data_IF_171327867111
#
_entry.id   IF_171327867111
#
_cell.length_a   1.000
_cell.length_b   1.000
_cell.length_c   1.000
_cell.angle_alpha   90.00
_cell.angle_beta   90.00
_cell.angle_gamma   90.00
#
_symmetry.space_group_name_H-M   'P 1'
#
loop_
_entity.id
_entity.type
_entity.pdbx_description
1 polymer ?
#
# COMPACT_ATOMS: atom_id res chain seq x y z
N UNK A 1 -9.79 1.64 1.44
CA UNK A 1 -10.84 1.02 1.36
C UNK A 1 -11.94 2.68 0.60
N UNK A 2 -12.96 2.06 0.58
CA UNK A 2 -14.12 2.53 0.08
C UNK A 2 -15.28 1.91 0.26
N UNK A 3 -16.05 2.49 0.65
CA UNK A 3 -17.43 2.00 1.70
C UNK A 3 -18.51 2.53 1.90
N UNK A 4 -19.38 2.68 2.27
CA UNK A 4 -20.43 3.37 2.71
C UNK A 4 -19.52 4.24 3.65
N UNK A 5 -19.27 5.50 4.02
CA UNK A 5 -18.23 6.30 4.42
C UNK A 5 -18.92 6.65 6.10
N UNK A 6 -18.32 5.42 6.51
CA UNK A 6 -18.21 6.59 7.96
C UNK A 6 -17.16 7.00 8.53
N UNK A 7 -16.85 8.60 8.47
CA UNK A 7 -16.30 9.33 8.65
C UNK A 7 -14.83 8.86 9.98
N UNK A 8 -15.41 8.05 10.68
CA UNK A 8 -15.09 7.32 12.00
C UNK A 8 -13.90 6.04 11.83
N UNK A 9 -13.93 5.96 10.30
CA UNK A 9 -13.21 4.02 10.06
C UNK A 9 -12.29 4.44 9.01
N UNK A 10 -10.83 4.08 9.53
CA UNK A 10 -10.06 4.31 8.84
C UNK A 10 -9.79 3.25 7.51
N UNK A 11 -10.56 1.85 7.76
CA UNK A 11 -10.58 0.77 7.27
C UNK A 11 -11.70 0.26 6.59
N UNK A 12 -12.58 1.03 5.78
CA UNK A 12 -13.86 0.88 4.95
C UNK A 12 -13.37 0.15 3.97
N UNK A 13 -14.09 -0.96 3.20
CA UNK A 13 -13.68 -1.64 2.09
C UNK A 13 -15.71 -1.86 1.15
N UNK A 14 -15.05 -1.78 0.27
CA UNK A 14 -16.30 -2.33 -0.68
C UNK A 14 -16.24 -3.67 -0.86
N UNK A 15 -17.44 -3.99 -0.14
CA UNK A 15 -17.51 -5.63 0.07
C UNK A 15 -19.14 -5.90 -0.57
N UNK A 16 -19.00 -7.21 -0.95
CA UNK A 16 -20.48 -7.97 -1.67
C UNK A 16 -20.69 -7.00 -2.84
N UNK A 17 -21.99 -7.72 -3.66
CA UNK A 17 -22.52 -7.24 -4.89
C UNK A 17 -22.75 -5.80 -5.25
N UNK A 18 -23.60 -5.82 -3.80
CA UNK A 18 -24.59 -4.55 -3.95
C UNK A 18 -23.28 -3.62 -3.59
N UNK A 19 -22.01 -3.02 -2.66
CA UNK A 19 -21.70 -2.20 -2.47
C UNK A 19 -20.89 -1.92 -3.78
N UNK A 20 -20.13 -2.84 -4.01
CA UNK A 20 -19.55 -2.76 -6.15
C UNK A 20 -20.11 -2.44 -6.75
N UNK A 21 -21.35 -2.72 -7.12
CA UNK A 21 -22.49 -2.00 -7.80
C UNK A 21 -22.72 -0.59 -7.97
N UNK A 22 -22.91 -0.42 -6.25
CA UNK A 22 -23.06 1.46 -5.84
C UNK A 22 -21.30 1.90 -6.24
N UNK A 23 -20.41 1.59 -5.78
CA UNK A 23 -18.99 1.93 -5.98
C UNK A 23 -18.98 2.28 -7.62
N UNK A 24 -19.10 1.09 -8.60
CA UNK A 24 -18.92 1.15 -9.82
C UNK A 24 -20.04 2.39 -10.41
N UNK A 25 -21.21 1.96 -10.12
CA UNK A 25 -22.44 3.80 -10.61
C UNK A 25 -21.86 4.77 -10.30
N UNK A 26 -21.60 4.98 -9.02
CA UNK A 26 -20.71 6.38 -8.03
C UNK A 26 -19.81 7.01 -9.23
N UNK A 27 -18.72 6.07 -9.91
CA UNK A 27 -17.89 6.68 -10.39
C UNK A 27 -18.19 6.50 -11.74
N UNK A 28 -18.80 6.65 -12.33
CA UNK A 28 -19.46 6.90 -14.00
C UNK A 28 -18.74 8.36 -14.16
N UNK A 29 -19.04 8.88 -13.23
CA UNK A 29 -18.86 10.39 -13.84
C UNK A 29 -17.56 10.85 -13.73
N UNK A 30 -16.28 10.02 -13.32
CA UNK A 30 -14.63 10.79 -13.81
C UNK A 30 -14.88 9.88 -14.82
N UNK A 31 -13.76 10.69 -15.41
CA UNK A 31 -12.85 10.62 -16.50
C UNK A 31 -11.20 9.84 -16.58
N UNK A 32 -11.87 9.02 -15.50
CA UNK A 32 -10.41 7.73 -15.34
C UNK A 32 -11.14 7.09 -15.01
N UNK A 33 -9.26 5.72 -15.30
CA UNK A 33 -9.42 4.50 -14.93
C UNK A 33 -9.64 4.39 -13.54
N UNK A 34 -10.38 3.17 -13.17
CA UNK A 34 -10.64 2.68 -11.94
C UNK A 34 -10.65 1.62 -11.98
N UNK A 35 -10.18 1.38 -10.15
CA UNK A 35 -9.97 -0.44 -10.49
C UNK A 35 -10.73 -0.66 -8.35
N UNK A 36 -11.58 -1.08 -8.43
CA UNK A 36 -12.17 -1.81 -7.17
C UNK A 36 -11.85 -2.83 -6.67
N UNK A 37 -11.13 -3.14 -5.24
CA UNK A 37 -10.66 -4.15 -4.71
C UNK A 37 -12.01 -4.47 -3.98
N UNK A 38 -12.05 -5.66 -3.26
CA UNK A 38 -12.81 -6.38 -2.86
C UNK A 38 -12.32 -6.80 -1.49
N UNK A 39 -13.53 -7.55 -0.68
CA UNK A 39 -12.67 -8.03 0.61
C UNK A 39 -12.25 -9.23 0.45
N UNK A 40 -10.90 -9.37 0.95
CA UNK A 40 -10.13 -10.90 0.70
C UNK A 40 -10.23 -11.20 2.11
N UNK A 41 -10.57 -11.17 3.26
CA UNK A 41 -10.11 -11.32 4.69
C UNK A 41 -11.63 -12.67 5.15
N UNK A 42 -11.10 -13.38 4.19
CA UNK A 42 -11.99 -14.67 4.57
C UNK A 42 -11.50 -15.88 3.68
N UNK A 43 -12.27 -16.94 4.47
CA UNK A 43 -11.80 -18.49 4.16
C UNK A 43 -12.39 -18.76 3.12
N UNK A 44 -13.70 -18.03 2.91
CA UNK A 44 -14.74 -18.71 2.02
C UNK A 44 -14.41 -18.25 0.63
N UNK A 45 -13.91 -19.09 -0.62
CA UNK A 45 -13.44 -18.48 -1.83
C UNK A 45 -14.96 -18.46 -2.46
N UNK A 46 -16.36 -18.87 -2.32
CA UNK A 46 -17.46 -18.34 -2.86
C UNK A 46 -17.67 -17.30 -2.73
N UNK A 47 -17.41 -16.27 -1.61
CA UNK A 47 -17.76 -15.04 -1.37
C UNK A 47 -17.05 -14.01 -1.98
N UNK A 48 -15.24 -14.82 -2.23
CA UNK A 48 -14.25 -13.78 -3.23
C UNK A 48 -15.13 -13.85 -4.76
N UNK A 49 -15.27 -15.09 -5.23
CA UNK A 49 -16.07 -15.13 -6.52
C UNK A 49 -17.09 -14.20 -6.77
N UNK A 50 -18.45 -14.25 -5.78
CA UNK A 50 -18.78 -13.13 -5.92
C UNK A 50 -18.75 -11.71 -5.95
N UNK A 51 -17.85 -11.18 -5.26
CA UNK A 51 -17.33 -10.10 -5.52
C UNK A 51 -16.78 -9.70 -6.87
N UNK A 52 -15.99 -10.86 -7.06
CA UNK A 52 -15.11 -10.76 -8.68
C UNK A 52 -16.55 -10.53 -9.89
N UNK A 53 -17.51 -11.40 -9.99
CA UNK A 53 -18.65 -11.72 -10.62
C UNK A 53 -19.65 -10.20 -10.48
N UNK A 54 -19.46 -9.39 -9.82
CA UNK A 54 -20.24 -8.42 -9.24
C UNK A 54 -19.16 -7.12 -9.53
N UNK A 55 -17.61 -7.39 -10.40
CA UNK A 55 -17.11 -5.99 -10.61
C UNK A 55 -15.58 -6.35 -9.92
N UNK A 56 -15.40 -6.73 -8.65
CA UNK A 56 -14.06 -6.41 -8.08
C UNK A 56 -12.78 -7.00 -9.19
N UNK A 57 -12.09 -6.45 -9.46
CA UNK A 57 -10.82 -6.50 -9.93
C UNK A 57 -9.28 -6.87 -8.90
N UNK A 58 -10.04 -7.49 -8.19
CA UNK A 58 -9.03 -8.13 -6.98
C UNK A 58 -9.03 -7.61 -5.68
N UNK A 59 -8.30 -7.80 -4.81
CA UNK A 59 -8.83 -7.92 -3.24
C UNK A 59 -8.16 -7.41 -2.22
N UNK A 60 -8.69 -6.42 -1.74
CA UNK A 60 -7.93 -5.66 -0.29
C UNK A 60 -8.12 -6.72 0.58
N UNK A 61 -7.18 -7.22 1.62
CA UNK A 61 -6.65 -7.97 2.73
C UNK A 61 -6.01 -6.67 3.97
N UNK A 62 -6.67 -6.97 5.38
CA UNK A 62 -6.28 -6.03 6.22
C UNK A 62 -6.54 -6.49 7.21
N UNK A 63 -5.59 -6.02 8.32
CA UNK A 63 -5.33 -6.61 9.83
C UNK A 63 -6.71 -6.43 10.41
N UNK A 64 -7.14 -5.51 10.71
CA UNK A 64 -8.41 -4.91 11.37
C UNK A 64 -9.75 -6.15 10.62
N UNK A 65 -9.22 -7.03 9.91
CA UNK A 65 -10.44 -7.63 9.43
C UNK A 65 -9.98 -9.06 9.45
N UNK A 66 -8.66 -9.37 10.25
CA UNK A 66 -7.69 -10.66 10.37
C UNK A 66 -7.10 -11.12 8.90
N UNK A 67 -5.96 -10.59 8.79
CA UNK A 67 -5.08 -10.57 7.98
C UNK A 67 -3.84 -12.09 8.25
N UNK A 68 -4.78 -13.02 8.66
CA UNK A 68 -4.49 -14.71 8.91
C UNK A 68 -3.77 -15.00 7.94
N UNK A 69 -2.78 -16.45 8.58
CA UNK A 69 -2.50 -16.83 6.98
C UNK A 69 -3.45 -17.76 6.79
N UNK A 70 -4.54 -17.79 7.01
CA UNK A 70 -5.42 -19.03 6.29
C UNK A 70 -6.11 -17.59 5.35
N UNK A 71 -6.48 -16.53 5.47
CA UNK A 71 -6.97 -15.50 5.25
C UNK A 71 -6.51 -15.18 3.65
N UNK A 72 -4.96 -14.77 3.73
CA UNK A 72 -4.18 -15.23 3.22
C UNK A 72 -3.98 -15.59 1.79
N UNK A 73 -3.64 -17.17 2.23
CA UNK A 73 -3.68 -18.64 1.56
C UNK A 73 -5.09 -18.47 0.60
N UNK A 74 -6.25 -18.21 1.14
CA UNK A 74 -7.30 -18.41 0.74
C UNK A 74 -7.73 -17.26 -0.30
N UNK A 75 -7.09 -16.32 0.41
CA UNK A 75 -7.74 -14.83 -0.76
C UNK A 75 -6.55 -15.34 -2.09
N UNK A 76 -5.18 -15.53 -2.08
CA UNK A 76 -4.22 -16.10 -2.98
C UNK A 76 -4.27 -17.15 -3.81
N UNK A 77 -4.79 -18.17 -3.19
CA UNK A 77 -5.82 -19.48 -3.97
C UNK A 77 -7.09 -18.70 -5.36
N UNK A 78 -7.76 -18.04 -4.92
CA UNK A 78 -8.81 -17.11 -5.69
C UNK A 78 -8.16 -16.62 -6.43
N UNK A 79 -6.80 -15.64 -6.29
CA UNK A 79 -6.45 -14.96 -7.04
C UNK A 79 -5.35 -15.42 -8.18
N UNK A 80 -4.82 -16.68 -8.33
CA UNK A 80 -4.08 -17.27 -9.02
C UNK A 80 -5.06 -17.88 -9.82
N UNK A 81 -6.16 -18.33 -9.13
CA UNK A 81 -7.30 -19.05 -10.47
C UNK A 81 -7.82 -17.85 -11.15
N UNK A 82 -8.17 -16.83 -10.73
CA UNK A 82 -8.77 -15.71 -11.41
C UNK A 82 -8.01 -14.70 -12.31
N UNK A 83 -6.69 -14.79 -11.67
CA UNK A 83 -5.36 -13.89 -12.52
C UNK A 83 -5.81 -12.81 -12.22
N UNK A 84 -6.41 -12.10 -10.63
CA UNK A 84 -5.99 -11.12 -10.61
C UNK A 84 -5.23 -10.66 -9.29
N UNK A 85 -4.45 -9.47 -8.81
CA UNK A 85 -3.80 -9.03 -7.69
C UNK A 85 -4.53 -9.29 -6.18
N UNK A 86 -3.98 -9.39 -5.48
CA UNK A 86 -4.12 -9.11 -4.04
C UNK A 86 -3.31 -8.00 -3.16
N UNK A 87 -3.62 -7.09 -2.51
CA UNK A 87 -3.39 -6.24 -1.76
C UNK A 87 -3.10 -6.00 -0.33
N UNK A 88 -2.05 -6.14 0.07
CA UNK A 88 -2.22 -6.66 1.53
C UNK A 88 -1.84 -5.26 2.33
N UNK A 89 -2.22 -5.06 3.24
CA UNK A 89 -2.07 -4.56 4.37
C UNK A 89 -1.89 -5.45 5.64
N UNK A 90 -0.55 -5.31 6.02
CA UNK A 90 0.19 -7.16 7.07
C UNK A 90 -0.56 -6.43 8.62
N UNK A 91 -0.25 -7.74 9.27
CA UNK A 91 -0.51 -7.41 10.48
C UNK A 91 0.60 -6.51 11.50
N UNK A 92 0.10 -5.51 11.46
CA UNK A 92 1.08 -4.37 12.43
C UNK A 92 1.48 -4.52 13.87
N UNK A 93 0.01 -5.48 14.59
CA UNK A 93 0.42 -5.62 16.12
C UNK A 93 1.21 -7.48 16.17
N UNK A 94 1.43 -8.07 14.86
CA UNK A 94 2.06 -9.01 14.97
C UNK A 94 0.75 -10.24 15.51
N UNK A 95 -0.44 -10.54 15.63
CA UNK A 95 -1.10 -10.79 16.81
C UNK A 95 -1.25 -12.59 16.06
N UNK A 96 -1.22 -12.58 14.29
CA UNK A 96 -1.49 -13.70 13.90
C UNK A 96 0.09 -14.31 13.30
N UNK A 97 0.86 -13.66 14.25
CA UNK A 97 2.87 -13.77 13.72
C UNK A 97 3.32 -12.58 13.37
N UNK A 98 4.74 -13.00 12.84
CA UNK A 98 5.69 -11.93 12.39
C UNK A 98 5.68 -12.15 11.12
N UNK A 99 6.47 -11.46 10.19
CA UNK A 99 6.92 -10.88 8.73
C UNK A 99 7.09 -12.46 8.53
N UNK A 100 8.01 -12.88 8.48
CA UNK A 100 8.04 -14.50 8.44
C UNK A 100 6.48 -15.47 7.69
N UNK A 101 5.79 -15.11 8.66
CA UNK A 101 4.42 -16.23 8.86
C UNK A 101 3.77 -15.59 7.79
N UNK A 102 3.59 -14.35 7.83
CA UNK A 102 3.31 -13.65 6.75
C UNK A 102 3.71 -14.05 5.29
N UNK A 103 4.85 -13.96 4.92
CA UNK A 103 5.61 -14.44 3.66
C UNK A 103 5.75 -16.70 3.56
N UNK A 104 5.27 -16.99 4.63
CA UNK A 104 5.18 -18.44 4.59
C UNK A 104 3.91 -18.54 4.25
N UNK A 105 2.53 -17.43 4.23
CA UNK A 105 1.26 -17.64 3.76
C UNK A 105 0.94 -17.32 2.44
N UNK A 106 2.22 -16.64 1.84
CA UNK A 106 2.28 -15.74 0.82
C UNK A 106 2.91 -17.07 -0.16
N UNK A 107 3.74 -18.01 0.33
CA UNK A 107 4.57 -18.91 -0.56
C UNK A 107 5.00 -19.07 -1.75
N UNK A 108 5.33 -17.52 -1.89
CA UNK A 108 6.07 -17.01 -3.13
C UNK A 108 5.49 -16.78 -4.41
N UNK A 109 4.05 -16.79 -4.34
CA UNK A 109 3.00 -16.09 -5.02
C UNK A 109 2.98 -14.63 -4.91
N UNK A 110 2.55 -14.05 -6.29
CA UNK A 110 2.75 -12.37 -6.43
C UNK A 110 1.47 -11.77 -5.54
N UNK A 111 2.02 -10.29 -4.94
CA UNK A 111 1.08 -10.41 -3.62
C UNK A 111 1.79 -8.61 -3.67
N UNK A 112 0.64 -7.42 -3.74
CA UNK A 112 0.83 -6.17 -3.24
C UNK A 112 0.91 -5.99 -2.31
N UNK A 113 2.11 -5.16 -1.69
CA UNK A 113 2.37 -4.85 -0.43
C UNK A 113 2.40 -3.83 -0.11
N UNK A 114 1.20 -2.91 0.76
CA UNK A 114 1.06 -1.74 1.10
C UNK A 114 1.54 -1.05 1.74
N UNK A 115 1.85 0.24 1.73
CA UNK A 115 2.95 0.89 2.68
C UNK A 115 4.12 0.46 3.63
N UNK A 116 5.02 -0.43 2.40
CA UNK A 116 6.23 -1.44 3.04
C UNK A 116 7.41 -0.67 3.82
N UNK A 117 7.27 0.63 4.13
CA UNK A 117 8.12 1.43 4.96
C UNK A 117 7.67 1.44 6.45
N UNK A 118 6.59 0.83 6.72
CA UNK A 118 5.59 0.19 7.83
C UNK A 118 4.89 1.40 8.59
N UNK A 119 5.41 2.82 8.11
CA UNK A 119 4.27 4.01 8.99
C UNK A 119 3.11 4.19 8.68
N UNK A 120 2.40 3.81 7.84
CA UNK A 120 0.78 3.44 7.13
C UNK A 120 0.34 2.28 7.98
N UNK A 121 1.18 1.59 8.51
CA UNK A 121 0.61 0.18 8.96
C UNK A 121 1.75 -1.18 8.55
N UNK A 122 1.61 -2.30 9.17
CA UNK A 122 2.29 -3.44 8.48
C UNK A 122 3.17 -4.28 9.62
N UNK A 123 3.68 -5.15 9.73
CA UNK A 123 4.84 -5.85 10.61
C UNK A 123 6.03 -5.56 11.11
N UNK A 124 5.97 -4.76 12.68
CA UNK A 124 6.65 -3.98 13.20
C UNK A 124 7.50 -4.90 13.65
N UNK A 125 8.86 -4.54 13.60
CA UNK A 125 9.98 -3.21 12.98
C UNK A 125 10.07 -3.49 11.42
N UNK A 126 9.48 -5.06 10.92
CA UNK A 126 10.40 -5.52 9.55
C UNK A 126 9.91 -5.66 8.47
N UNK A 127 8.25 -5.27 8.05
CA UNK A 127 7.78 -5.08 7.00
C UNK A 127 8.40 -4.49 5.78
N UNK A 128 9.46 -3.74 5.81
CA UNK A 128 10.53 -3.19 5.13
C UNK A 128 10.96 -4.50 4.38
N UNK A 129 11.36 -4.87 5.20
CA UNK A 129 12.28 -6.50 4.61
C UNK A 129 11.84 -7.29 3.04
N UNK A 130 10.05 -7.14 3.36
CA UNK A 130 9.50 -7.69 1.94
C UNK A 130 9.88 -6.97 0.88
N UNK A 131 10.64 -5.91 0.76
CA UNK A 131 11.37 -5.31 -0.62
C UNK A 131 12.49 -5.68 -1.20
N UNK A 132 12.86 -6.66 -0.54
CA UNK A 132 13.96 -7.64 -1.35
C UNK A 132 13.46 -9.04 -1.48
N UNK A 133 11.88 -9.34 -1.35
CA UNK A 133 11.64 -10.25 -1.54
C UNK A 133 11.06 -10.28 -3.07
N UNK A 134 10.85 -11.42 -3.70
CA UNK A 134 10.38 -12.18 -4.58
C UNK A 134 9.43 -12.05 -4.75
N UNK A 135 8.48 -11.34 -6.37
CA UNK A 135 6.91 -11.36 -6.43
C UNK A 135 6.38 -10.83 -5.27
N UNK A 136 6.70 -10.37 -4.18
CA UNK A 136 6.44 -9.00 -3.50
C UNK A 136 6.23 -7.83 -3.84
N UNK A 137 4.99 -7.14 -4.45
CA UNK A 137 5.66 -5.95 -5.18
C UNK A 137 5.25 -5.04 -4.33
N UNK A 138 6.08 -3.96 -3.66
CA UNK A 138 5.95 -3.03 -2.69
C UNK A 138 5.64 -1.98 -2.87
N UNK A 139 4.65 -1.29 -2.18
CA UNK A 139 4.34 0.27 -2.56
C UNK A 139 4.69 0.73 -0.91
N UNK A 140 5.03 2.18 -0.78
CA UNK A 140 4.55 3.02 0.21
C UNK A 140 3.96 4.29 -0.13
N UNK A 141 3.32 5.07 0.89
CA UNK A 141 2.75 5.91 0.97
C UNK A 141 3.33 7.65 1.12
N UNK A 142 2.68 8.86 0.45
CA UNK A 142 3.05 9.43 0.17
C UNK A 142 3.71 10.18 1.09
N UNK A 143 2.83 10.83 2.22
CA UNK A 143 3.16 11.65 3.72
C UNK A 143 4.92 11.11 4.26
N UNK A 144 5.44 10.12 3.87
CA UNK A 144 6.99 9.96 4.54
C UNK A 144 7.34 10.05 3.47
N UNK A 145 7.54 10.74 2.44
CA UNK A 145 8.58 11.52 1.50
C UNK A 145 8.23 12.90 1.21
N UNK A 146 9.58 12.86 0.57
CA UNK A 146 10.73 12.67 0.96
C UNK A 146 11.70 13.08 2.63
N UNK A 147 11.98 12.41 3.00
CA UNK A 147 12.60 12.28 4.55
C UNK A 147 12.87 13.68 4.52
N UNK A 148 12.47 14.16 5.56
CA UNK A 148 12.85 15.43 5.96
C UNK A 148 13.29 15.57 7.78
N UNK A 149 13.68 16.56 8.27
CA UNK A 149 13.52 16.69 9.91
C UNK A 149 12.11 16.45 10.68
N UNK A 150 11.21 16.98 9.99
CA UNK A 150 9.75 17.39 10.54
C UNK A 150 9.32 15.59 10.12
N UNK A 151 9.31 14.92 9.34
CA UNK A 151 8.58 13.77 8.76
C UNK A 151 8.07 12.73 9.84
N UNK A 152 9.00 12.88 10.98
CA UNK A 152 8.22 11.50 11.75
C UNK A 152 7.34 12.05 12.65
N UNK A 153 7.65 13.57 12.88
CA UNK A 153 7.25 14.02 13.90
C UNK A 153 5.29 14.36 13.41
N UNK A 154 5.48 15.18 12.29
CA UNK A 154 4.26 14.93 11.33
C UNK A 154 3.40 13.47 11.31
N UNK A 155 4.37 12.27 10.89
CA UNK A 155 3.56 11.10 10.62
C UNK A 155 3.09 10.82 11.72
N UNK A 156 4.00 10.99 13.04
CA UNK A 156 3.00 10.60 14.51
C UNK A 156 1.68 11.20 14.76
N UNK A 157 1.74 12.56 13.98
CA UNK A 157 0.33 13.69 14.44
C UNK A 157 -0.55 12.76 13.71
N UNK A 158 -0.26 12.67 12.52
CA UNK A 158 -1.46 11.89 11.60
C UNK A 158 -1.89 10.46 11.90
N UNK A 159 -0.93 9.85 12.48
CA UNK A 159 -1.27 8.20 12.95
C UNK A 159 -2.18 8.50 14.34
N UNK A 160 -1.88 9.44 14.99
CA UNK A 160 -2.60 9.82 16.24
C UNK A 160 -4.07 10.61 15.61
N UNK A 161 -4.49 10.97 15.28
CA UNK A 161 -5.35 11.37 14.19
C UNK A 161 -6.39 10.59 13.65
N UNK A 162 -5.35 9.74 12.41
CA UNK A 162 -6.15 8.75 11.91
C UNK A 162 -6.88 7.62 12.44
N UNK A 163 -6.05 7.37 13.92
CA UNK A 163 -6.67 5.98 14.61
C UNK A 163 -7.33 6.34 15.80
N UNK A 164 -7.67 7.87 15.76
CA UNK A 164 -8.37 8.19 16.84
C UNK A 164 -7.83 8.22 18.41
N UNK A 165 -6.59 8.39 18.43
CA UNK A 165 -5.70 7.72 19.61
C UNK A 165 -5.49 9.39 20.36
N UNK A 166 -5.46 8.98 21.62
CA UNK A 166 -5.18 10.55 22.61
C UNK A 166 -3.50 10.49 23.27
N UNK A 167 -3.23 11.49 22.59
CA UNK A 167 -1.73 12.00 23.22
C UNK A 167 -1.34 11.83 24.59
N UNK A 168 -2.67 12.35 24.92
CA UNK A 168 -2.75 12.24 26.83
C UNK A 168 -2.74 10.86 27.52
N UNK A 169 -2.68 9.95 26.71
CA UNK A 169 -3.00 8.52 26.88
C UNK A 169 -1.74 7.88 26.48
N UNK A 170 -0.74 7.34 27.22
CA UNK A 170 0.67 7.11 27.16
C UNK A 170 1.14 5.52 26.63
N UNK A 171 -0.23 4.84 26.68
CA UNK A 171 -0.54 3.48 25.95
C UNK A 171 -0.65 4.08 24.01
N UNK A 172 -1.56 4.91 24.40
CA UNK A 172 -2.06 5.16 22.59
C UNK A 172 -0.57 6.02 22.04
N UNK A 173 0.10 6.97 23.12
CA UNK A 173 1.71 7.38 22.30
C UNK A 173 2.35 6.16 22.11
N UNK A 174 2.52 5.28 22.91
CA UNK A 174 3.27 4.35 22.60
C UNK A 174 3.31 3.45 21.84
N UNK A 175 1.87 2.91 21.15
CA UNK A 175 1.48 2.28 19.90
C UNK A 175 1.77 3.11 18.82
N UNK A 176 1.44 4.52 18.92
CA UNK A 176 1.50 5.58 17.52
C UNK A 176 3.50 5.58 17.29
N UNK A 177 4.24 5.58 18.28
CA UNK A 177 5.76 5.99 18.61
C UNK A 177 6.50 4.56 17.89
N UNK A 178 5.68 3.72 18.53
CA UNK A 178 5.93 1.72 18.01
C UNK A 178 6.19 1.48 16.57
N UNK A 179 4.96 2.27 15.70
CA UNK A 179 4.82 2.33 14.37
C UNK A 179 5.44 3.64 13.31
N UNK A 180 5.78 4.63 13.93
CA UNK A 180 6.94 5.26 13.44
C UNK A 180 8.20 5.30 13.68
N UNK A 181 8.78 4.92 12.86
CA UNK A 181 10.57 4.41 12.59
C UNK A 181 11.24 5.98 11.91
N UNK A 182 11.89 6.65 12.12
CA UNK A 182 12.70 7.50 11.37
C UNK A 182 13.84 6.78 10.24
N UNK A 183 14.01 5.67 11.20
CA UNK A 183 14.85 5.13 10.78
C UNK A 183 14.75 3.78 9.36
N UNK A 184 13.49 3.57 9.28
CA UNK A 184 12.73 2.95 8.04
C UNK A 184 12.15 3.73 6.91
N UNK A 185 11.77 5.11 7.31
CA UNK A 185 10.94 6.12 6.46
C UNK A 185 12.70 6.93 5.80
N UNK A 186 13.31 7.33 6.29
CA UNK A 186 15.03 7.68 5.85
C UNK A 186 15.24 6.72 5.12
N UNK A 187 15.28 5.46 5.08
CA UNK A 187 15.56 4.18 4.10
C UNK A 187 14.48 3.67 2.93
N UNK A 188 13.30 4.51 2.74
CA UNK A 188 12.36 4.39 2.23
C UNK A 188 12.62 5.11 0.63
N UNK A 189 13.36 6.24 0.86
CA UNK A 189 13.54 7.21 -0.07
C UNK A 189 15.00 6.26 -0.86
N UNK A 190 15.72 5.96 -0.11
CA UNK A 190 16.98 5.33 -1.14
C UNK A 190 16.16 4.20 -1.31
N UNK A 191 15.21 3.16 -1.33
CA UNK A 191 14.83 2.34 -1.78
C UNK A 191 13.78 2.29 -3.06
N UNK A 192 13.67 3.53 -3.05
CA UNK A 192 12.77 3.89 -4.39
C UNK A 192 13.84 4.39 -5.20
N UNK A 193 14.84 5.02 -4.76
CA UNK A 193 15.90 5.51 -5.41
C UNK A 193 16.30 4.51 -6.67
N UNK A 194 16.45 3.17 -5.88
CA UNK A 194 17.15 2.16 -5.87
C UNK A 194 16.48 1.22 -6.97
N UNK A 195 15.12 1.26 -6.70
CA UNK A 195 13.73 0.70 -7.33
C UNK A 195 13.56 -0.48 -6.77
N UNK A 196 13.47 -0.41 -5.43
CA UNK A 196 13.83 -1.92 -4.51
C UNK A 196 11.86 -1.27 -4.09
N UNK A 197 11.81 -0.60 -3.71
CA UNK A 197 10.20 -0.28 -3.92
C UNK A 197 9.70 0.49 -5.40
N UNK A 198 8.85 -0.26 -5.93
CA UNK A 198 8.30 -0.07 -7.30
C UNK A 198 7.07 1.01 -7.13
N UNK A 199 6.45 0.91 -6.77
CA UNK A 199 5.41 1.54 -6.46
C UNK A 199 4.63 2.65 -5.44
N UNK A 200 4.15 4.03 -5.57
CA UNK A 200 3.85 5.37 -4.78
C UNK A 200 2.41 5.20 -4.72
N UNK A 201 1.32 5.06 -3.69
CA UNK A 201 0.33 5.34 -3.37
C UNK A 201 0.14 6.74 -2.58
N UNK A 202 -1.32 7.06 -2.55
CA UNK A 202 -1.54 7.76 -1.12
C UNK A 202 -1.74 7.35 0.31
N UNK A 203 -2.95 6.35 0.26
CA UNK A 203 -3.28 5.92 1.10
C UNK A 203 -4.45 7.20 1.49
N UNK A 204 -5.23 7.45 0.88
CA UNK A 204 -5.59 8.43 1.21
C UNK A 204 -6.97 8.73 2.25
N UNK A 205 -7.50 7.32 2.36
CA UNK A 205 -8.42 7.66 3.52
C UNK A 205 -8.10 6.79 4.84
N UNK A 206 -7.14 6.56 5.17
CA UNK A 206 -6.29 6.74 6.41
C UNK A 206 -5.20 8.23 6.63
N UNK A 207 -3.96 7.67 6.10
CA UNK A 207 -2.94 8.18 6.49
C UNK A 207 -2.06 9.34 5.44
N UNK A 208 -2.52 9.46 4.19
CA UNK A 208 -2.15 9.80 2.86
C UNK A 208 -3.00 10.87 2.58
N UNK A 209 -2.32 11.64 1.55
CA UNK A 209 -3.03 12.47 0.60
C UNK A 209 -3.24 12.71 -0.87
N UNK A 210 -4.06 12.19 -1.67
CA UNK A 210 -4.23 11.88 -2.69
C UNK A 210 -3.56 12.84 -3.77
N UNK A 211 -3.68 14.29 -3.24
CA UNK A 211 -3.61 15.35 -4.40
C UNK A 211 -1.56 15.54 -4.46
N UNK A 212 -0.88 14.38 -3.37
CA UNK A 212 0.30 15.24 -3.11
C UNK A 212 1.25 13.92 -4.01
N UNK A 213 0.78 12.90 -4.27
CA UNK A 213 1.07 11.50 -5.01
C UNK A 213 2.27 11.96 -5.98
N UNK A 214 2.04 13.04 -6.85
CA UNK A 214 2.75 13.37 -8.00
C UNK A 214 3.97 13.83 -7.60
N UNK A 215 3.20 15.31 -6.67
CA UNK A 215 4.62 16.08 -6.19
C UNK A 215 5.72 15.48 -5.34
N UNK A 216 4.93 15.18 -4.68
CA UNK A 216 5.92 14.15 -3.36
C UNK A 216 6.98 13.22 -4.51
N UNK A 217 6.08 12.47 -5.03
CA UNK A 217 7.34 11.55 -6.08
C UNK A 217 8.46 12.11 -6.71
N UNK A 218 8.13 13.90 -6.92
CA UNK A 218 9.26 14.23 -7.81
C UNK A 218 9.95 14.98 -6.74
N UNK A 219 9.81 15.18 -5.54
CA UNK A 219 10.33 16.06 -4.75
C UNK A 219 11.43 14.77 -4.28
N UNK A 220 10.95 13.53 -4.09
CA UNK A 220 11.83 12.77 -4.05
C UNK A 220 12.92 12.52 -4.85
N UNK A 221 12.46 12.32 -6.10
CA UNK A 221 13.49 12.08 -7.27
C UNK A 221 15.10 13.44 -6.57
N UNK A 222 14.19 14.46 -6.61
CA UNK A 222 14.86 15.61 -6.71
C UNK A 222 16.10 15.79 -5.59
N UNK A 223 15.40 15.35 -4.02
CA UNK A 223 16.20 14.51 -2.98
C UNK A 223 17.31 13.47 -3.30
N UNK A 224 17.40 12.52 -3.76
CA UNK A 224 17.62 11.55 -4.31
C UNK A 224 18.94 11.87 -5.09
N UNK A 225 18.45 12.35 -5.90
CA UNK A 225 19.58 12.94 -7.13
C UNK A 225 20.68 13.88 -6.69
N UNK A 226 20.19 15.32 -5.52
CA UNK A 226 21.08 15.56 -4.79
C UNK A 226 21.84 15.02 -3.89
N UNK A 227 21.50 13.92 -3.30
CA UNK A 227 21.83 12.82 -2.05
C UNK A 227 23.12 12.16 -2.95
N UNK A 228 22.54 11.26 -3.86
CA UNK A 228 23.05 9.92 -4.24
C UNK A 228 24.01 10.67 -6.13
N UNK A 229 23.47 11.44 -6.40
CA UNK A 229 24.33 11.85 -7.89
C UNK A 229 23.62 11.51 -9.28
N UNK A 230 23.73 10.86 -10.08
CA UNK A 230 23.14 10.57 -11.46
C UNK A 230 23.00 9.29 -11.17
N UNK A 231 21.73 8.65 -11.20
CA UNK A 231 22.00 6.88 -11.74
C UNK A 231 22.73 6.65 -12.83
N UNK A 232 23.28 5.13 -13.12
CA UNK A 232 24.01 4.44 -13.62
C UNK A 232 23.23 4.70 -15.06
N UNK A 233 23.78 5.33 -16.45
CA UNK A 233 22.83 5.37 -17.53
C UNK A 233 22.39 7.04 -17.63
N UNK A 234 22.46 7.77 -16.84
CA UNK A 234 22.20 9.36 -16.70
C UNK A 234 23.49 9.77 -17.38
N UNK A 235 23.49 10.49 -17.92
CA UNK A 235 24.15 11.54 -18.58
C UNK A 235 24.08 12.60 -18.08
N UNK A 236 24.25 14.08 -19.01
CA UNK A 236 23.72 15.34 -18.64
C UNK A 236 22.35 15.40 -18.11
N UNK A 237 21.07 14.61 -18.67
CA UNK A 237 19.82 14.35 -18.37
C UNK A 237 19.79 13.34 -17.30
N UNK A 238 18.30 13.47 -16.43
CA UNK A 238 18.03 12.90 -15.60
C UNK A 238 16.92 11.45 -16.06
N UNK A 239 17.57 11.11 -17.16
CA UNK A 239 16.27 10.34 -17.66
C UNK A 239 16.12 9.01 -17.29
N UNK A 240 16.91 8.31 -16.27
CA UNK A 240 16.82 6.71 -16.12
C UNK A 240 16.03 7.15 -14.83
N UNK A 241 16.27 8.42 -14.47
CA UNK A 241 15.65 8.35 -13.00
C UNK A 241 14.09 9.11 -12.87
N UNK A 242 14.07 10.17 -14.15
CA UNK A 242 12.74 10.42 -14.66
C UNK A 242 11.70 9.16 -14.90
N UNK A 243 12.04 8.40 -15.51
CA UNK A 243 11.62 7.15 -15.97
C UNK A 243 10.87 6.35 -15.11
N UNK A 244 11.97 5.83 -13.74
CA UNK A 244 12.09 5.02 -12.84
C UNK A 244 10.94 6.28 -11.84
N UNK A 245 10.84 7.25 -11.69
CA UNK A 245 10.18 7.94 -10.60
C UNK A 245 8.09 8.00 -11.39
N UNK A 246 8.09 8.59 -12.77
CA UNK A 246 7.05 8.68 -13.24
C UNK A 246 6.15 6.80 -13.87
N UNK A 247 7.10 5.65 -13.45
CA UNK A 247 6.58 4.64 -13.53
C UNK A 247 6.03 4.04 -12.07
N UNK A 248 6.36 5.02 -11.04
CA UNK A 248 5.59 4.47 -9.46
C UNK A 248 4.65 4.72 -10.07
N UNK A 249 3.60 5.45 -10.27
CA UNK A 249 2.93 6.03 -10.27
C UNK A 249 1.62 5.73 -11.51
N UNK A 250 2.21 5.54 -12.92
CA UNK A 250 1.62 4.75 -13.79
C UNK A 250 1.66 3.49 -14.20
N UNK A 251 2.67 2.77 -14.97
CA UNK A 251 2.65 1.86 -15.40
C UNK A 251 2.88 0.72 -14.08
N UNK A 252 3.40 0.79 -13.57
CA UNK A 252 3.93 0.49 -12.02
C UNK A 252 3.03 -0.68 -11.17
N UNK A 253 1.77 0.76 -10.60
CA UNK A 253 0.53 0.02 -10.55
C UNK A 253 -0.54 -1.17 -11.41
N UNK A 254 -0.37 -0.17 -12.57
CA UNK A 254 -0.87 -1.44 -13.98
C UNK A 254 -0.25 -2.34 -14.02
N UNK A 255 0.56 -2.74 -14.11
CA UNK A 255 1.54 -3.93 -14.09
C UNK A 255 0.85 -5.21 -12.88
N UNK A 256 1.42 -4.42 -11.50
CA UNK A 256 0.89 -4.96 -11.11
C UNK A 256 -0.03 -5.65 -10.02
N UNK A 257 -1.09 -4.93 -11.08
CA UNK A 257 -2.65 -4.90 -11.01
C UNK A 257 -3.24 -5.88 -12.34
N UNK A 258 -2.15 -6.16 -13.12
CA UNK A 258 -2.32 -7.08 -14.24
C UNK A 258 -3.07 -6.28 -15.78
N UNK A 259 -3.01 -4.58 -15.54
CA UNK A 259 -3.83 -3.83 -16.11
C UNK A 259 -2.74 -3.10 -17.58
N UNK A 260 -1.41 -3.58 -17.21
CA UNK A 260 -0.42 -2.98 -17.86
C UNK A 260 -0.67 -2.92 -19.42
N UNK A 261 -1.63 -3.94 -20.25
CA UNK A 261 -1.85 -4.09 -21.43
C UNK A 261 -3.10 -3.01 -21.86
N UNK A 262 -3.81 -2.60 -20.86
CA UNK A 262 -5.34 -1.30 -21.10
C UNK A 262 -4.76 -0.52 -20.88
N UNK A 263 -4.32 -0.11 -19.45
CA UNK A 263 -3.31 1.03 -19.26
C UNK A 263 -2.07 1.36 -18.66
N UNK A 264 -1.89 2.39 -18.41
CA UNK A 264 0.10 2.25 -18.52
C UNK A 264 0.55 4.17 -18.25
#
# INVERSE_FOLDING_TARGET
GTGPAEGSKATTVTAAPFYLSSMLTSMDVWPINLVLLGKGNTVSEDAMWEQLRAGASGFKLHEDWGSTPAAIDACLRVCDEAGVQASLHTDTLNEAGFVETTLGAIAGRSIHSYHTEGAGGGHAPDIITVAGVPNVLPSSTNPTRPHTVNTADEHLDMLIVCHHLNPSVPEDLAFAESRIRPSTIAAEDVLHDIGAISMIGSDSQAMGRVGEVVIRTWQTAHVMKRRRGALAGDGRADNERAKRYVAKYTICPAIAHGLSREIG
#
